data_IF_971142132109
#
_entry.id   IF_971142132109
#
_cell.length_a   1.000
_cell.length_b   1.000
_cell.length_c   1.000
_cell.angle_alpha   90.00
_cell.angle_beta   90.00
_cell.angle_gamma   90.00
#
_symmetry.space_group_name_H-M   'P 1'
#
loop_
_entity.id
_entity.type
_entity.pdbx_description
1 polymer ?
#
# COMPACT_ATOMS: atom_id res chain seq x y z
N UNK A 1 -60.61 1.21 41.44
CA UNK A 1 -59.99 2.41 40.38
C UNK A 1 -58.85 1.86 40.44
N UNK A 2 -58.42 1.25 39.21
CA UNK A 2 -57.10 1.41 38.41
C UNK A 2 -57.52 2.15 37.11
N UNK A 3 -56.57 3.07 36.83
CA UNK A 3 -56.35 4.09 35.71
C UNK A 3 -55.26 3.29 34.87
N UNK A 4 -55.94 2.45 33.70
CA UNK A 4 -55.17 1.85 32.35
C UNK A 4 -54.52 3.02 31.63
N UNK A 5 -53.05 3.15 31.55
CA UNK A 5 -52.63 3.95 30.58
C UNK A 5 -51.88 3.42 29.17
N UNK A 6 -52.69 3.37 28.38
CA UNK A 6 -51.89 2.55 26.91
C UNK A 6 -51.12 3.45 26.44
N UNK A 7 -49.69 3.34 26.10
CA UNK A 7 -48.45 3.94 25.49
C UNK A 7 -48.61 3.53 24.02
N UNK A 8 -48.80 3.63 22.61
CA UNK A 8 -49.77 3.86 21.59
C UNK A 8 -47.99 3.98 20.92
N UNK A 9 -47.37 2.20 20.73
CA UNK A 9 -46.31 2.25 20.11
C UNK A 9 -46.84 2.23 18.35
N UNK A 10 -46.25 3.60 17.65
CA UNK A 10 -46.59 3.78 15.93
C UNK A 10 -45.16 3.36 15.50
N UNK A 11 -45.84 2.44 15.03
CA UNK A 11 -44.14 1.33 13.76
C UNK A 11 -44.59 2.34 12.61
N UNK A 12 -43.87 3.59 12.16
CA UNK A 12 -44.08 3.77 10.64
C UNK A 12 -42.68 2.21 10.05
N UNK A 13 -43.24 1.87 9.22
CA UNK A 13 -42.61 1.44 7.79
C UNK A 13 -42.59 2.08 6.59
N UNK A 14 -41.24 2.61 6.70
CA UNK A 14 -40.54 3.14 5.59
C UNK A 14 -40.50 2.04 4.74
N UNK A 15 -41.32 2.04 3.50
CA UNK A 15 -41.03 1.30 2.32
C UNK A 15 -40.91 2.22 1.38
N UNK A 16 -39.39 2.45 1.30
CA UNK A 16 -39.06 3.20 0.02
C UNK A 16 -38.46 2.70 -1.29
N UNK A 17 -39.57 2.63 -1.98
CA UNK A 17 -38.62 3.02 -3.75
C UNK A 17 -38.34 4.07 -4.00
N UNK A 18 -37.24 3.84 -4.76
CA UNK A 18 -36.21 4.58 -5.67
C UNK A 18 -36.85 4.67 -6.64
N UNK A 19 -37.63 5.68 -6.54
CA UNK A 19 -37.83 6.18 -7.99
C UNK A 19 -37.10 7.25 -8.56
N UNK A 20 -36.62 6.46 -10.08
CA UNK A 20 -35.66 7.47 -10.75
C UNK A 20 -36.48 8.72 -10.98
N UNK A 21 -35.59 10.12 -10.54
CA UNK A 21 -35.98 11.41 -10.61
C UNK A 21 -34.81 11.82 -11.83
N UNK A 22 -35.29 12.42 -12.95
CA UNK A 22 -34.83 13.04 -14.21
C UNK A 22 -35.11 14.31 -13.72
N UNK A 23 -33.93 15.22 -14.30
CA UNK A 23 -34.01 16.54 -14.73
C UNK A 23 -33.65 17.71 -14.20
N UNK A 24 -32.59 18.66 -14.17
CA UNK A 24 -33.29 19.89 -14.44
C UNK A 24 -31.43 20.30 -14.93
N UNK A 25 -31.59 21.14 -16.37
CA UNK A 25 -30.79 21.51 -16.91
C UNK A 25 -30.63 22.98 -16.48
N UNK A 26 -29.04 23.66 -16.61
CA UNK A 26 -29.22 25.28 -16.79
C UNK A 26 -28.36 25.22 -17.88
N UNK A 27 -28.45 25.61 -19.24
CA UNK A 27 -27.38 26.35 -20.16
C UNK A 27 -26.95 27.62 -19.57
N UNK A 28 -25.79 28.07 -19.98
CA UNK A 28 -25.18 28.40 -21.66
C UNK A 28 -23.86 29.16 -21.09
N UNK A 29 -22.58 28.42 -22.14
CA UNK A 29 -22.21 29.46 -23.20
C UNK A 29 -20.71 28.29 -23.86
N UNK A 30 -21.63 27.86 -24.69
CA UNK A 30 -21.25 28.17 -26.11
C UNK A 30 -19.43 28.50 -26.85
N UNK A 31 -18.98 27.98 -27.17
CA UNK A 31 -18.15 27.49 -28.42
C UNK A 31 -18.92 26.51 -29.47
N UNK A 32 -19.29 26.63 -30.49
CA UNK A 32 -19.94 25.76 -31.43
C UNK A 32 -18.98 25.51 -32.65
N UNK A 33 -18.57 24.12 -33.15
CA UNK A 33 -18.35 23.34 -34.17
C UNK A 33 -17.35 23.71 -35.25
N UNK A 34 -16.80 23.15 -36.20
CA UNK A 34 -17.60 21.77 -36.52
C UNK A 34 -16.87 20.57 -36.84
N UNK A 35 -16.87 19.51 -36.44
CA UNK A 35 -16.60 18.04 -37.69
C UNK A 35 -16.75 16.69 -36.64
N UNK A 36 -18.29 15.78 -37.23
CA UNK A 36 -18.72 14.57 -36.88
C UNK A 36 -17.84 13.77 -37.73
N UNK A 37 -17.45 12.69 -36.68
CA UNK A 37 -17.35 11.48 -37.40
C UNK A 37 -17.54 10.11 -36.54
N UNK A 38 -18.64 9.06 -36.62
CA UNK A 38 -18.68 8.42 -35.59
C UNK A 38 -17.36 7.87 -35.86
N UNK A 39 -17.32 6.94 -34.33
CA UNK A 39 -16.25 5.68 -34.49
C UNK A 39 -16.50 4.92 -35.05
N UNK A 40 -16.53 4.64 -36.55
CA UNK A 40 -16.79 3.33 -37.27
C UNK A 40 -15.90 2.34 -36.54
N UNK A 41 -16.65 0.88 -36.09
CA UNK A 41 -15.89 -0.07 -35.87
C UNK A 41 -14.16 -0.51 -36.60
N UNK A 42 -13.36 -0.16 -36.25
CA UNK A 42 -12.14 -0.68 -36.62
C UNK A 42 -12.01 -1.86 -36.17
N UNK A 43 -12.75 -3.06 -36.68
CA UNK A 43 -12.24 -4.49 -37.34
C UNK A 43 -10.95 -4.55 -38.08
N UNK A 44 -10.29 -5.15 -37.13
CA UNK A 44 -8.94 -5.92 -37.72
C UNK A 44 -8.53 -5.71 -39.46
N UNK A 45 -7.71 -4.56 -39.34
CA UNK A 45 -6.86 -4.10 -41.00
C UNK A 45 -5.58 -4.33 -40.35
N UNK A 46 -5.24 -5.69 -39.99
CA UNK A 46 -3.63 -5.68 -40.86
C UNK A 46 -2.46 -4.33 -40.36
N UNK A 47 -1.94 -4.39 -39.46
CA UNK A 47 -0.87 -3.55 -38.85
C UNK A 47 0.63 -4.69 -39.49
N UNK A 48 1.39 -4.29 -39.80
CA UNK A 48 2.42 -4.19 -40.01
C UNK A 48 2.58 -5.25 -39.21
N UNK A 49 3.43 -6.55 -39.24
CA UNK A 49 4.24 -7.34 -38.45
C UNK A 49 5.39 -6.93 -38.19
N UNK A 50 5.44 -5.90 -37.32
CA UNK A 50 7.14 -5.52 -36.49
C UNK A 50 6.87 -6.93 -35.46
N UNK A 51 7.90 -7.66 -36.48
CA UNK A 51 8.25 -9.13 -35.81
C UNK A 51 8.87 -8.93 -34.20
N UNK A 52 9.35 -7.86 -33.81
CA UNK A 52 10.58 -7.65 -32.79
C UNK A 52 9.77 -6.56 -31.63
N UNK A 53 8.31 -6.23 -31.63
CA UNK A 53 7.81 -5.93 -30.29
C UNK A 53 6.99 -6.90 -29.40
N UNK A 54 7.53 -7.06 -28.17
CA UNK A 54 6.88 -8.08 -27.40
C UNK A 54 5.59 -7.29 -26.88
N UNK A 55 4.81 -8.77 -26.85
CA UNK A 55 3.32 -8.45 -26.17
C UNK A 55 3.43 -8.60 -24.57
N UNK A 56 3.03 -7.28 -24.67
CA UNK A 56 2.54 -7.21 -23.20
C UNK A 56 1.11 -6.89 -22.31
N UNK A 57 0.79 -7.78 -21.82
CA UNK A 57 0.20 -7.87 -20.58
C UNK A 57 0.20 -7.49 -19.16
N UNK A 58 -1.15 -6.65 -18.85
CA UNK A 58 -0.97 -6.62 -17.17
C UNK A 58 -1.56 -7.28 -16.70
N UNK A 59 -1.12 -7.82 -15.95
CA UNK A 59 -2.25 -9.44 -15.08
C UNK A 59 -2.21 -8.92 -13.79
N UNK A 60 -2.03 -7.70 -13.16
CA UNK A 60 -2.25 -6.83 -11.87
C UNK A 60 -1.81 -5.71 -11.93
N UNK A 61 -2.67 -5.17 -11.46
CA UNK A 61 -2.28 -3.75 -10.75
C UNK A 61 -1.89 -3.31 -9.17
N UNK A 62 -1.32 -2.49 -8.52
CA UNK A 62 -1.25 -1.94 -7.73
C UNK A 62 -0.88 -0.63 -7.06
N UNK A 63 -2.04 0.00 -6.22
CA UNK A 63 -1.39 1.53 -6.22
C UNK A 63 -1.65 1.76 -4.68
N UNK A 64 -0.20 2.35 -4.37
CA UNK A 64 0.16 2.59 -3.07
C UNK A 64 0.42 4.31 -2.73
N UNK A 65 -0.49 4.30 -1.42
CA UNK A 65 -0.21 5.97 -1.14
C UNK A 65 1.26 5.34 0.25
N UNK A 66 1.82 6.40 0.40
CA UNK A 66 2.70 6.38 2.11
C UNK A 66 2.98 7.58 2.54
N UNK A 67 2.17 7.84 3.68
CA UNK A 67 2.15 9.04 4.27
C UNK A 67 3.22 8.67 5.21
N UNK A 68 4.69 9.16 5.72
CA UNK A 68 5.42 8.88 6.77
C UNK A 68 5.97 10.29 7.68
N UNK A 69 5.73 11.12 8.55
CA UNK A 69 6.08 12.26 9.26
C UNK A 69 6.74 11.81 9.84
N UNK A 70 7.51 10.04 10.02
CA UNK A 70 8.39 9.73 11.10
C UNK A 70 9.69 10.29 10.89
N UNK A 71 10.01 10.64 9.72
CA UNK A 71 11.37 10.85 8.88
C UNK A 71 11.56 12.52 9.28
N UNK A 72 10.62 13.34 10.45
CA UNK A 72 10.75 14.49 11.00
C UNK A 72 11.48 14.25 12.62
N UNK A 73 11.43 13.36 13.12
CA UNK A 73 12.09 12.64 14.25
C UNK A 73 13.66 12.54 13.95
N UNK A 74 14.13 12.64 13.36
CA UNK A 74 15.56 11.83 13.13
C UNK A 74 16.19 12.54 14.57
N UNK A 75 17.60 11.45 14.93
CA UNK A 75 18.52 11.83 15.73
C UNK A 75 19.28 11.85 15.26
N UNK A 76 20.40 12.90 15.21
CA UNK A 76 21.66 12.91 14.55
C UNK A 76 22.27 11.93 15.74
N UNK A 77 23.28 10.70 14.53
CA UNK A 77 24.00 10.00 15.47
C UNK A 77 25.76 10.41 15.11
N UNK A 78 26.31 10.55 14.03
CA UNK A 78 27.53 10.72 13.83
C UNK A 78 27.51 11.22 12.16
N UNK A 79 28.50 12.02 11.71
CA UNK A 79 29.07 12.76 10.74
C UNK A 79 29.60 11.53 9.73
N UNK A 80 29.46 11.23 8.72
CA UNK A 80 30.32 9.66 7.89
C UNK A 80 31.61 10.58 7.61
N UNK A 81 31.52 11.86 7.29
CA UNK A 81 32.75 11.75 6.49
C UNK A 81 33.72 12.56 7.76
N UNK A 82 33.48 12.86 9.23
CA UNK A 82 34.22 12.94 9.83
C UNK A 82 34.67 12.03 11.13
N UNK A 83 34.51 10.69 10.58
CA UNK A 83 34.61 9.12 11.05
C UNK A 83 35.28 8.68 9.91
N UNK A 84 37.03 7.99 10.33
CA UNK A 84 37.44 8.00 11.57
C UNK A 84 37.84 9.47 11.95
N UNK A 85 37.82 9.63 12.77
CA UNK A 85 37.86 11.28 13.02
C UNK A 85 37.24 12.10 14.82
N UNK A 86 37.13 13.12 14.36
CA UNK A 86 36.35 14.08 15.40
C UNK A 86 35.35 13.54 15.98
N UNK A 87 34.62 12.50 15.37
CA UNK A 87 32.84 12.05 15.68
C UNK A 87 32.75 10.46 15.49
N UNK A 88 34.12 10.11 15.58
CA UNK A 88 34.53 8.52 16.27
C UNK A 88 33.65 8.26 17.64
N UNK A 89 33.99 8.86 17.90
CA UNK A 89 33.20 8.74 19.89
C UNK A 89 31.97 8.41 19.31
N UNK A 90 31.25 9.44 19.10
CA UNK A 90 29.72 9.10 18.47
C UNK A 90 29.26 8.24 18.14
N UNK A 91 29.90 7.36 17.16
CA UNK A 91 29.42 6.10 16.44
C UNK A 91 29.93 4.74 17.63
N UNK A 92 31.31 5.60 18.64
CA UNK A 92 30.96 3.98 19.10
C UNK A 92 29.91 4.06 20.63
N UNK A 93 29.85 5.37 21.10
CA UNK A 93 28.39 5.42 21.90
C UNK A 93 27.41 5.23 20.99
N UNK A 94 27.08 5.06 19.79
CA UNK A 94 25.80 4.49 19.28
C UNK A 94 25.91 3.24 19.68
N UNK A 95 27.04 2.63 19.09
CA UNK A 95 27.04 1.03 18.68
C UNK A 95 26.99 0.54 20.03
N UNK A 96 27.86 0.91 20.84
CA UNK A 96 27.83 0.50 22.76
C UNK A 96 26.57 0.58 23.21
N UNK A 97 25.77 2.00 23.45
CA UNK A 97 24.48 2.36 24.21
C UNK A 97 23.36 2.06 24.03
N UNK A 98 23.05 2.17 22.55
CA UNK A 98 21.54 2.11 21.55
C UNK A 98 22.11 0.65 21.22
N UNK A 99 23.09 -0.38 20.36
CA UNK A 99 23.15 -1.49 19.91
C UNK A 99 23.13 -2.44 20.49
N UNK A 100 23.74 -2.01 22.12
CA UNK A 100 24.45 -2.86 23.53
C UNK A 100 25.69 -3.82 23.00
N UNK A 101 26.92 -3.07 21.81
CA UNK A 101 27.91 -4.07 21.15
C UNK A 101 28.66 -3.42 22.18
N UNK A 102 29.18 -3.87 23.55
CA UNK A 102 29.89 -3.40 24.22
C UNK A 102 31.73 -3.20 24.21
N UNK A 103 32.00 -4.39 23.18
CA UNK A 103 33.68 -4.86 22.70
C UNK A 103 33.90 -3.13 21.71
N UNK A 104 33.14 -2.40 21.65
CA UNK A 104 32.82 -1.44 20.56
C UNK A 104 33.70 -0.21 21.25
N UNK A 105 34.06 -0.27 22.58
CA UNK A 105 34.74 0.93 23.50
C UNK A 105 36.03 0.62 23.16
N UNK A 106 36.49 -0.40 23.21
CA UNK A 106 38.60 -0.50 22.67
C UNK A 106 38.32 -0.93 21.47
N UNK A 107 37.50 -0.75 20.53
CA UNK A 107 37.47 -1.20 19.21
C UNK A 107 38.15 -0.18 17.99
N UNK A 108 39.53 -0.71 17.11
CA UNK A 108 39.89 0.24 16.32
C UNK A 108 38.48 0.67 14.93
N UNK A 109 38.57 1.79 14.31
CA UNK A 109 37.54 2.39 13.48
C UNK A 109 38.63 2.72 12.67
N UNK A 110 38.32 2.11 11.66
CA UNK A 110 39.08 2.54 10.29
C UNK A 110 37.81 2.69 9.14
N UNK A 111 38.26 3.24 8.03
CA UNK A 111 37.05 3.65 6.78
C UNK A 111 38.35 2.75 5.33
N UNK A 112 37.36 2.31 4.35
CA UNK A 112 38.14 1.74 3.66
C UNK A 112 38.19 2.51 2.33
N UNK A 113 39.84 2.81 1.70
CA UNK A 113 39.89 3.71 0.48
C UNK A 113 39.21 3.86 -0.58
N UNK A 114 37.95 3.50 -0.80
CA UNK A 114 36.70 4.00 -1.10
C UNK A 114 35.66 5.04 -0.30
N UNK A 115 36.37 5.24 0.37
CA UNK A 115 35.21 5.90 1.74
C UNK A 115 33.77 5.40 1.97
N UNK A 116 33.55 4.22 1.38
CA UNK A 116 31.82 3.48 1.26
C UNK A 116 31.91 2.89 2.46
N UNK A 117 33.06 2.27 2.77
CA UNK A 117 32.56 1.27 4.34
C UNK A 117 33.55 1.91 5.79
N UNK A 118 33.23 1.91 6.48
CA UNK A 118 33.58 2.28 8.15
C UNK A 118 33.45 0.87 8.80
N UNK A 119 35.23 -0.04 9.43
CA UNK A 119 35.38 -1.16 9.84
C UNK A 119 35.58 -0.63 11.41
N UNK A 120 34.99 -1.38 12.26
CA UNK A 120 35.01 -1.20 13.80
C UNK A 120 35.95 -2.72 13.65
N UNK A 121 36.64 -2.76 14.43
CA UNK A 121 36.90 -4.24 15.23
C UNK A 121 37.89 -4.39 16.14
N UNK A 122 38.15 -5.55 16.48
CA UNK A 122 38.99 -5.94 17.68
C UNK A 122 39.76 -7.07 16.93
N UNK A 123 40.46 -8.23 17.92
CA UNK A 123 40.93 -9.23 17.13
C UNK A 123 40.15 -10.31 17.24
N UNK A 124 39.07 -9.82 18.04
CA UNK A 124 38.18 -11.26 18.20
C UNK A 124 36.85 -10.51 17.24
N UNK A 125 36.86 -9.51 17.34
CA UNK A 125 34.86 -9.33 16.84
C UNK A 125 35.34 -7.96 15.71
N UNK A 126 34.62 -7.98 14.57
CA UNK A 126 34.34 -7.40 13.28
C UNK A 126 32.83 -6.55 12.93
N UNK A 127 32.77 -5.44 12.76
CA UNK A 127 31.24 -4.74 12.43
C UNK A 127 31.72 -4.21 11.44
N UNK A 128 30.53 -3.58 10.21
CA UNK A 128 31.31 -2.55 9.48
C UNK A 128 29.93 -2.32 8.79
N UNK A 129 29.83 -0.70 8.66
CA UNK A 129 28.96 0.03 8.02
C UNK A 129 29.24 0.21 6.59
N UNK A 130 28.37 -0.06 5.96
CA UNK A 130 28.27 0.51 4.43
C UNK A 130 27.45 1.11 3.88
N UNK A 131 27.72 2.45 2.97
CA UNK A 131 27.20 3.41 2.64
C UNK A 131 26.44 2.45 1.38
N UNK A 132 25.29 2.94 0.90
CA UNK A 132 24.65 2.48 -0.04
C UNK A 132 25.16 3.57 -1.71
N UNK A 133 24.93 2.61 -2.51
CA UNK A 133 25.41 3.51 -3.49
C UNK A 133 24.66 5.05 -3.95
N UNK A 134 23.29 4.78 -3.70
CA UNK A 134 22.03 6.36 -3.55
C UNK A 134 22.73 6.84 -2.76
N UNK A 135 23.50 6.97 -1.45
CA UNK A 135 24.14 7.56 -0.66
C UNK A 135 22.88 7.91 0.37
N UNK A 136 21.39 7.45 0.41
CA UNK A 136 20.48 7.88 1.65
C UNK A 136 20.72 6.87 2.26
N UNK A 137 21.53 5.96 2.68
CA UNK A 137 21.50 4.58 3.84
C UNK A 137 22.78 4.11 3.73
N UNK A 138 22.73 3.67 5.36
CA UNK A 138 24.31 3.12 5.82
C UNK A 138 23.47 1.84 6.58
N UNK A 139 24.19 0.96 6.07
CA UNK A 139 23.85 -0.65 6.25
C UNK A 139 25.04 -0.99 7.36
N UNK A 140 24.77 -1.58 8.28
CA UNK A 140 25.36 -2.20 9.99
C UNK A 140 24.98 -3.26 9.54
N UNK A 141 26.79 -4.39 9.58
CA UNK A 141 26.62 -6.19 9.44
C UNK A 141 27.72 -6.68 10.37
N UNK A 142 26.62 -7.42 10.93
CA UNK A 142 26.33 -8.70 11.20
C UNK A 142 24.66 -8.25 11.39
N UNK A 143 24.02 -6.92 12.29
CA UNK A 143 23.13 -7.01 12.92
C UNK A 143 22.03 -6.09 11.90
N UNK A 144 22.13 -6.31 10.41
CA UNK A 144 21.58 -5.61 9.34
C UNK A 144 20.59 -4.48 9.77
N UNK A 145 21.25 -3.78 10.30
CA UNK A 145 21.07 -2.64 11.06
C UNK A 145 20.99 -1.18 9.74
N UNK A 146 19.97 -0.79 9.41
CA UNK A 146 20.22 0.03 8.18
C UNK A 146 19.46 1.77 9.00
N UNK A 147 20.42 2.67 8.46
CA UNK A 147 20.60 3.93 9.22
C UNK A 147 20.22 4.91 8.00
N UNK A 148 19.70 6.20 8.21
CA UNK A 148 19.35 7.23 7.38
C UNK A 148 20.51 8.25 6.81
N UNK A 149 21.10 8.82 6.01
CA UNK A 149 21.77 9.62 5.53
C UNK A 149 21.16 10.98 4.88
N UNK A 150 21.41 11.68 5.58
CA UNK A 150 21.40 13.40 4.59
C UNK A 150 23.27 13.94 4.67
N UNK A 151 22.58 15.05 3.67
CA UNK A 151 23.82 15.66 3.17
C UNK A 151 23.25 16.91 3.91
N UNK A 152 24.42 17.43 4.85
CA UNK A 152 24.22 18.73 5.59
C UNK A 152 25.43 19.86 5.49
N UNK A 153 25.35 20.98 4.72
CA UNK A 153 26.80 21.71 4.65
C UNK A 153 27.48 21.11 3.72
N UNK A 154 27.07 20.40 2.93
CA UNK A 154 28.32 20.01 2.18
C UNK A 154 29.23 18.37 2.33
N UNK A 155 28.71 18.03 3.86
CA UNK A 155 28.97 16.67 4.62
C UNK A 155 27.65 15.49 4.40
N UNK A 156 28.20 14.72 4.23
CA UNK A 156 27.02 13.05 4.96
C UNK A 156 27.12 13.24 6.71
N UNK A 157 25.93 13.21 6.88
CA UNK A 157 25.38 13.07 8.60
C UNK A 157 24.75 11.38 8.07
N UNK A 158 24.90 10.83 9.41
CA UNK A 158 24.10 10.06 9.95
C UNK A 158 22.80 9.99 10.79
N UNK A 159 21.99 9.75 10.32
CA UNK A 159 20.69 9.70 11.49
C UNK A 159 19.95 8.67 11.95
N UNK A 160 19.32 8.67 12.86
CA UNK A 160 18.58 6.94 13.05
C UNK A 160 16.83 7.98 13.38
N UNK A 161 16.00 7.21 12.76
CA UNK A 161 14.52 7.41 13.10
C UNK A 161 14.78 7.43 15.25
N UNK A 162 14.06 8.10 15.51
CA UNK A 162 14.03 8.59 16.77
C UNK A 162 12.82 7.24 17.48
N UNK A 163 13.20 6.48 17.96
CA UNK A 163 12.28 5.54 18.44
C UNK A 163 12.30 6.39 20.30
N UNK A 164 10.89 7.08 20.34
CA UNK A 164 10.79 7.79 21.53
C UNK A 164 10.49 6.96 22.39
N UNK A 165 11.58 6.51 23.42
CA UNK A 165 11.20 5.57 24.99
C UNK A 165 12.12 6.67 26.04
N UNK A 166 12.02 7.92 26.04
CA UNK A 166 12.98 8.31 26.52
C UNK A 166 13.18 9.86 26.51
N UNK A 167 12.58 10.34 27.88
CA UNK A 167 12.51 12.02 27.58
C UNK A 167 13.86 12.69 27.29
N UNK A 168 14.15 13.57 26.58
CA UNK A 168 15.08 14.44 26.62
C UNK A 168 14.90 15.92 25.24
N UNK A 169 13.93 17.08 25.89
CA UNK A 169 13.19 17.84 24.90
C UNK A 169 14.17 19.33 24.27
N UNK A 170 15.44 18.72 24.42
CA UNK A 170 16.64 19.68 23.68
C UNK A 170 16.94 19.29 22.80
N UNK A 171 16.68 19.45 21.37
CA UNK A 171 17.63 19.76 20.17
C UNK A 171 16.70 19.47 18.81
N UNK A 172 16.52 21.12 18.21
CA UNK A 172 16.51 21.30 16.79
C UNK A 172 15.10 21.20 16.60
N UNK A 173 14.27 22.45 15.63
CA UNK A 173 13.59 22.43 15.23
C UNK A 173 13.95 22.14 13.91
N UNK A 174 13.36 21.00 12.95
CA UNK A 174 13.23 20.65 12.01
C UNK A 174 11.95 21.22 11.16
N UNK A 175 12.27 21.75 10.30
CA UNK A 175 10.77 21.90 9.18
C UNK A 175 10.30 20.69 8.89
N UNK A 176 9.31 20.67 8.87
CA UNK A 176 8.12 19.53 8.47
C UNK A 176 8.05 19.40 7.08
N UNK A 177 9.29 18.02 6.66
CA UNK A 177 8.78 18.02 4.86
C UNK A 177 8.06 17.12 4.77
N UNK A 178 6.94 17.03 4.64
CA UNK A 178 5.46 15.70 4.32
C UNK A 178 6.19 15.06 3.02
N UNK A 179 6.64 13.51 3.72
CA UNK A 179 7.26 12.98 2.32
C UNK A 179 5.64 12.07 1.85
N UNK A 180 5.23 12.36 1.24
CA UNK A 180 3.62 11.91 0.55
C UNK A 180 4.42 10.62 -0.72
N UNK A 181 4.82 9.26 -0.67
CA UNK A 181 5.27 8.97 -1.66
C UNK A 181 3.22 8.23 -2.52
N UNK A 182 3.63 8.06 -3.54
CA UNK A 182 2.80 7.38 -4.12
C UNK A 182 3.47 6.30 -5.16
N UNK A 183 2.98 4.75 -5.10
CA UNK A 183 3.73 3.95 -6.07
C UNK A 183 2.17 3.23 -6.90
N UNK A 184 2.95 3.04 -8.36
CA UNK A 184 2.12 2.20 -8.96
C UNK A 184 3.10 0.84 -9.49
N UNK A 185 2.63 -0.07 -9.44
CA UNK A 185 2.98 -1.52 -9.13
C UNK A 185 2.07 -2.23 -10.25
N UNK A 186 3.11 -2.77 -11.63
CA UNK A 186 2.40 -3.45 -12.89
C UNK A 186 3.02 -4.51 -12.71
N UNK A 187 1.97 -5.94 -12.37
CA UNK A 187 2.62 -7.16 -12.99
C UNK A 187 2.19 -7.07 -14.42
N UNK A 188 3.45 -7.83 -14.80
CA UNK A 188 2.97 -8.53 -16.31
C UNK A 188 3.77 -9.34 -17.17
N UNK A 189 3.01 -9.78 -17.97
CA UNK A 189 3.06 -10.61 -18.71
C UNK A 189 4.19 -10.60 -20.08
N UNK A 190 5.13 -10.90 -20.39
CA UNK A 190 5.75 -10.21 -21.55
C UNK A 190 6.05 -11.42 -22.18
N UNK A 191 6.02 -11.31 -23.27
CA UNK A 191 6.09 -12.94 -24.48
C UNK A 191 6.56 -12.35 -25.83
N UNK A 192 7.76 -12.64 -26.07
CA UNK A 192 7.86 -12.96 -27.63
C UNK A 192 7.52 -13.48 -28.52
N UNK A 193 6.53 -12.68 -29.21
CA UNK A 193 5.86 -13.87 -30.35
C UNK A 193 6.73 -13.48 -31.68
N UNK A 194 8.11 -12.75 -31.77
CA UNK A 194 8.71 -13.04 -32.53
C UNK A 194 9.64 -13.97 -33.11
N UNK A 195 10.36 -14.24 -34.16
CA UNK A 195 11.13 -15.02 -35.11
C UNK A 195 12.56 -15.35 -34.17
N UNK A 196 12.85 -13.91 -34.02
CA UNK A 196 14.26 -13.65 -33.14
C UNK A 196 14.30 -14.01 -31.59
N UNK A 197 15.09 -13.74 -31.22
CA UNK A 197 15.76 -13.39 -29.58
C UNK A 197 15.29 -11.85 -29.80
N UNK A 198 14.47 -11.16 -28.80
CA UNK A 198 14.57 -9.92 -28.02
C UNK A 198 14.79 -9.78 -26.84
N UNK A 199 16.02 -8.42 -27.22
CA UNK A 199 16.38 -8.00 -26.09
C UNK A 199 15.13 -6.93 -24.85
N UNK A 200 14.83 -7.16 -24.23
CA UNK A 200 13.78 -6.32 -22.90
C UNK A 200 14.76 -5.76 -22.53
N UNK A 201 14.16 -4.42 -22.68
CA UNK A 201 15.11 -3.25 -21.47
C UNK A 201 14.12 -2.77 -20.66
N UNK A 202 14.36 -2.51 -19.46
CA UNK A 202 13.25 -2.22 -18.52
C UNK A 202 13.19 -1.01 -18.20
N UNK A 203 14.40 -0.06 -18.91
CA UNK A 203 14.16 1.10 -18.94
C UNK A 203 13.63 2.20 -19.96
N UNK A 204 12.88 0.94 -20.68
CA UNK A 204 12.17 1.43 -22.18
C UNK A 204 10.75 1.56 -21.65
N UNK A 205 10.35 0.99 -20.27
CA UNK A 205 8.88 0.77 -19.53
C UNK A 205 9.03 2.24 -18.86
N UNK A 206 7.91 3.23 -19.33
CA UNK A 206 7.60 4.39 -18.57
C UNK A 206 6.46 4.32 -18.23
N UNK A 207 5.81 4.83 -17.35
CA UNK A 207 3.73 6.13 -17.35
C UNK A 207 4.52 7.10 -17.53
N UNK A 208 3.31 7.52 -18.46
CA UNK A 208 3.13 8.82 -19.43
C UNK A 208 2.17 9.08 -18.43
N UNK A 209 1.94 10.49 -17.65
CA UNK A 209 0.79 11.19 -17.31
C UNK A 209 0.80 12.76 -17.97
N UNK A 210 0.24 12.92 -18.94
CA UNK A 210 0.14 13.76 -20.03
C UNK A 210 1.33 14.47 -20.39
N UNK A 211 2.53 15.83 -19.79
CA UNK A 211 3.86 15.70 -20.14
C UNK A 211 4.77 14.63 -19.40
N UNK A 212 4.40 14.45 -18.32
CA UNK A 212 5.52 13.89 -17.35
C UNK A 212 5.39 12.19 -17.37
N UNK A 213 6.50 11.94 -17.07
CA UNK A 213 7.01 10.19 -17.45
C UNK A 213 7.20 10.00 -15.93
N UNK A 214 7.19 8.78 -15.83
CA UNK A 214 7.85 8.51 -15.04
C UNK A 214 8.58 7.10 -14.95
N UNK A 215 9.89 6.89 -14.39
CA UNK A 215 10.37 5.79 -14.45
C UNK A 215 10.43 4.77 -13.79
N UNK A 216 10.73 3.27 -14.29
CA UNK A 216 11.02 2.19 -13.31
C UNK A 216 11.94 2.81 -11.95
N UNK A 217 11.60 2.76 -11.08
CA UNK A 217 12.08 2.14 -9.74
C UNK A 217 12.39 1.01 -9.26
N UNK A 218 13.52 0.70 -8.19
CA UNK A 218 13.87 -0.28 -7.34
C UNK A 218 13.05 0.18 -6.09
N UNK A 219 11.85 -0.17 -5.73
CA UNK A 219 11.15 0.30 -4.15
C UNK A 219 11.50 -0.76 -3.48
N UNK A 220 12.22 0.44 -2.82
CA UNK A 220 12.56 -0.53 -1.10
C UNK A 220 11.16 -0.38 -0.37
N UNK A 221 10.67 -1.63 -0.19
CA UNK A 221 9.92 -1.94 0.67
C UNK A 221 10.10 -1.95 2.36
N UNK A 222 11.74 -1.68 2.28
CA UNK A 222 12.76 -2.03 3.53
C UNK A 222 12.84 -0.35 4.03
N UNK A 223 12.37 0.17 3.65
CA UNK A 223 12.77 1.73 4.60
C UNK A 223 11.71 1.48 5.58
N UNK A 224 10.47 0.57 5.93
CA UNK A 224 9.87 -0.28 6.88
C UNK A 224 10.12 -1.57 7.12
N UNK A 225 9.79 -1.34 8.99
CA UNK A 225 10.18 -2.35 9.52
C UNK A 225 10.50 -3.86 9.43
N UNK A 226 10.88 -4.52 9.48
CA UNK A 226 10.95 -6.04 9.14
C UNK A 226 9.61 -6.93 9.91
N UNK A 227 8.42 -6.90 9.65
CA UNK A 227 7.33 -6.81 10.00
C UNK A 227 6.21 -6.14 9.43
N UNK A 228 5.73 -5.98 8.37
CA UNK A 228 4.68 -4.94 7.55
C UNK A 228 3.54 -6.13 7.82
N UNK A 229 2.39 -5.68 8.38
CA UNK A 229 1.40 -6.76 8.71
C UNK A 229 0.54 -6.74 7.17
N UNK A 230 0.78 -5.69 6.08
CA UNK A 230 0.01 -5.30 5.43
C UNK A 230 -0.21 -6.40 4.19
N UNK A 231 -1.00 -7.11 3.23
CA UNK A 231 -0.99 -8.12 3.03
C UNK A 231 -0.22 -7.84 1.08
N UNK A 232 -1.03 -6.46 1.18
CA UNK A 232 -0.65 -6.03 -0.31
C UNK A 232 0.97 -5.72 -0.87
N UNK A 233 1.66 -5.20 0.30
CA UNK A 233 2.69 -4.96 0.04
C UNK A 233 3.76 -6.51 0.27
N UNK A 234 3.60 -7.27 1.50
CA UNK A 234 4.03 -8.67 1.70
C UNK A 234 4.13 -9.30 -0.05
N UNK A 235 2.88 -9.08 -0.82
CA UNK A 235 2.54 -10.44 -2.10
C UNK A 235 3.44 -9.43 -2.78
N UNK A 236 3.49 -8.09 -2.63
CA UNK A 236 4.65 -7.39 -3.85
C UNK A 236 6.03 -7.55 -3.90
N UNK A 237 6.56 -7.49 -2.39
CA UNK A 237 7.65 -7.98 -2.06
C UNK A 237 7.99 -9.09 -2.81
N UNK A 238 7.39 -10.54 -2.38
CA UNK A 238 7.96 -11.44 -3.29
C UNK A 238 7.89 -11.62 -4.43
N UNK A 239 7.20 -11.02 -5.03
CA UNK A 239 6.85 -11.33 -7.13
C UNK A 239 8.24 -11.64 -7.29
N UNK A 240 8.52 -11.68 -8.40
CA UNK A 240 9.51 -11.60 -9.51
C UNK A 240 9.59 -10.27 -9.77
N UNK A 241 10.97 -9.50 -10.23
CA UNK A 241 10.69 -8.53 -10.31
C UNK A 241 11.02 -8.19 -11.88
N UNK A 242 10.55 -7.96 -12.91
CA UNK A 242 11.64 -7.94 -13.65
C UNK A 242 12.48 -6.88 -14.41
N UNK A 243 13.87 -7.37 -14.79
CA UNK A 243 14.71 -6.94 -15.28
C UNK A 243 15.36 -7.30 -16.64
N UNK A 244 16.25 -6.88 -17.42
CA UNK A 244 16.56 -6.29 -18.56
C UNK A 244 16.83 -8.14 -19.14
N UNK A 245 16.44 -8.69 -19.92
CA UNK A 245 16.44 -9.72 -20.17
C UNK A 245 16.88 -10.05 -21.98
N UNK A 246 17.22 -11.31 -22.32
CA UNK A 246 16.84 -11.70 -23.61
C UNK A 246 16.01 -13.20 -23.78
N UNK A 247 14.68 -12.89 -24.43
CA UNK A 247 13.42 -13.82 -24.86
C UNK A 247 13.72 -14.63 -26.15
N UNK A 248 14.13 -15.58 -25.63
CA UNK A 248 14.03 -16.65 -27.08
C UNK A 248 12.45 -16.41 -27.60
N UNK A 249 12.65 -16.77 -29.22
CA UNK A 249 11.04 -17.06 -29.51
C UNK A 249 10.14 -17.79 -29.06
N UNK A 250 8.57 -17.46 -28.73
CA UNK A 250 8.04 -17.91 -27.93
C UNK A 250 7.92 -17.80 -26.28
N UNK A 251 9.26 -17.29 -25.74
CA UNK A 251 9.34 -17.37 -24.50
C UNK A 251 8.14 -16.30 -23.80
N UNK A 252 7.88 -16.45 -22.57
CA UNK A 252 7.21 -15.54 -21.75
C UNK A 252 8.46 -15.70 -20.07
N UNK A 253 7.87 -14.25 -19.69
CA UNK A 253 8.48 -14.11 -18.52
C UNK A 253 7.12 -13.61 -18.09
N UNK A 254 6.86 -13.62 -16.71
CA UNK A 254 6.09 -12.83 -15.83
C UNK A 254 6.92 -12.33 -14.14
N UNK A 255 6.75 -10.75 -14.00
CA UNK A 255 6.61 -10.79 -12.71
C UNK A 255 6.64 -9.22 -12.78
N UNK A 256 6.96 -8.48 -11.67
CA UNK A 256 6.24 -7.11 -11.33
C UNK A 256 7.05 -5.89 -11.74
N UNK A 257 6.55 -4.59 -12.17
CA UNK A 257 7.59 -3.57 -12.37
C UNK A 257 6.84 -2.16 -11.24
N UNK A 258 7.73 -1.37 -10.47
CA UNK A 258 7.25 -0.52 -9.78
C UNK A 258 7.75 1.22 -10.07
N UNK A 259 6.97 2.00 -10.02
CA UNK A 259 7.27 3.78 -10.10
C UNK A 259 7.03 4.09 -9.34
N UNK A 260 7.30 5.47 -9.06
CA UNK A 260 7.16 6.62 -8.12
C UNK A 260 6.26 7.83 -8.97
N UNK A 261 5.43 7.52 -8.60
CA UNK A 261 4.39 8.68 -9.23
C UNK A 261 3.42 10.09 -8.16
N UNK A 262 2.61 10.42 -9.03
CA UNK A 262 1.89 11.94 -8.02
C UNK A 262 0.93 11.89 -7.27
N UNK A 263 0.36 10.47 -7.73
CA UNK A 263 -1.02 10.22 -7.04
C UNK A 263 -1.33 9.14 -7.32
N UNK A 264 -2.52 8.41 -6.08
CA UNK A 264 -3.04 7.36 -6.33
C UNK A 264 -3.43 7.36 -7.98
N UNK A 265 -3.84 5.48 -8.21
CA UNK A 265 -4.30 5.38 -9.74
C UNK A 265 -5.25 6.35 -10.30
N UNK A 266 -4.75 6.48 -11.35
CA UNK A 266 -5.45 7.79 -12.38
C UNK A 266 -5.53 7.24 -13.66
N UNK A 267 -6.91 7.29 -14.56
CA UNK A 267 -7.16 7.45 -16.08
C UNK A 267 -6.29 7.98 -16.70
N UNK A 268 -5.54 8.80 -16.30
CA UNK A 268 -4.20 9.13 -17.45
C UNK A 268 -3.42 8.69 -17.43
N UNK A 269 -3.09 7.71 -16.25
CA UNK A 269 -1.60 6.96 -16.18
C UNK A 269 -1.46 6.06 -17.82
N UNK A 270 -0.77 5.99 -18.25
CA UNK A 270 -1.05 5.20 -19.89
C UNK A 270 0.78 4.50 -19.53
N UNK A 271 0.78 3.20 -19.32
CA UNK A 271 2.12 2.55 -19.23
C UNK A 271 2.82 2.32 -20.63
N UNK A 272 3.37 2.71 -20.58
CA UNK A 272 4.69 2.48 -22.29
C UNK A 272 5.94 1.54 -21.99
N UNK A 273 5.63 1.00 -23.48
CA UNK A 273 7.23 0.66 -23.98
C UNK A 273 7.61 1.26 -24.99
N UNK A 274 8.87 1.71 -24.94
CA UNK A 274 9.29 2.29 -26.10
C UNK A 274 8.43 3.58 -26.34
N UNK A 275 7.91 3.66 -27.65
CA UNK A 275 6.91 5.05 -27.74
C UNK A 275 5.46 4.49 -28.07
N UNK A 276 5.49 3.34 -27.51
CA UNK A 276 4.26 2.52 -28.01
C UNK A 276 3.84 2.23 -26.77
N UNK A 277 1.85 2.93 -26.15
CA UNK A 277 1.05 2.45 -25.22
C UNK A 277 0.97 1.18 -25.03
N UNK A 278 0.83 1.07 -23.56
CA UNK A 278 0.20 -1.09 -23.35
C UNK A 278 -0.99 -0.66 -23.29
N UNK A 279 -1.90 -0.99 -24.28
CA UNK A 279 -3.20 -0.77 -23.89
C UNK A 279 -3.94 -2.11 -23.31
N UNK A 280 -4.24 -1.97 -22.50
CA UNK A 280 -5.15 -3.88 -21.63
C UNK A 280 -6.64 -3.71 -21.23
N UNK A 281 -7.37 -3.94 -21.92
CA UNK A 281 -8.69 -4.39 -21.40
C UNK A 281 -8.64 -4.64 -19.94
N UNK A 282 -7.82 -5.21 -19.43
CA UNK A 282 -7.00 -5.64 -17.98
C UNK A 282 -7.00 -4.67 -17.33
N UNK A 283 -6.75 -3.79 -17.84
CA UNK A 283 -5.85 -2.55 -17.22
C UNK A 283 -7.26 -1.65 -16.85
N UNK A 284 -7.97 -1.51 -17.86
CA UNK A 284 -9.04 -0.65 -17.63
C UNK A 284 -9.49 -0.61 -16.64
N UNK A 285 -10.18 -2.97 -16.72
CA UNK A 285 -11.27 -2.72 -16.11
C UNK A 285 -10.44 -3.23 -14.50
N UNK A 286 -9.17 -3.09 -14.40
CA UNK A 286 -9.07 -3.33 -12.71
C UNK A 286 -8.95 -1.71 -12.21
N UNK A 287 -8.63 -0.76 -13.23
CA UNK A 287 -8.87 0.67 -12.52
C UNK A 287 -10.23 1.11 -12.34
N UNK A 288 -11.42 0.32 -13.10
CA UNK A 288 -12.89 0.57 -13.25
C UNK A 288 -12.89 -0.54 -11.53
N UNK A 289 -12.46 -1.73 -11.06
CA UNK A 289 -12.84 -1.96 -10.51
C UNK A 289 -12.05 -1.10 -9.01
N UNK A 290 -11.44 -1.01 -9.03
CA UNK A 290 -10.65 -0.43 -7.78
C UNK A 290 -11.26 0.64 -7.44
N UNK A 291 -11.79 1.66 -8.70
CA UNK A 291 -12.82 2.70 -8.32
C UNK A 291 -14.44 2.20 -7.40
N UNK A 292 -14.90 0.80 -7.99
CA UNK A 292 -15.65 0.84 -7.96
C UNK A 292 -16.17 0.09 -6.00
N UNK A 293 -14.80 -0.62 -5.69
CA UNK A 293 -14.55 -0.85 -4.50
C UNK A 293 -14.16 -0.11 -3.44
N UNK A 294 -12.89 0.88 -3.97
CA UNK A 294 -13.05 2.00 -3.06
C UNK A 294 -14.65 3.23 -2.77
N UNK A 295 -15.54 3.49 -3.18
CA UNK A 295 -16.83 3.98 -2.93
C UNK A 295 -17.95 2.93 -2.79
N UNK A 296 -17.63 1.77 -2.37
CA UNK A 296 -18.57 1.03 -1.73
C UNK A 296 -18.57 1.04 -0.13
N UNK A 297 -20.01 0.91 0.03
CA UNK A 297 -20.16 1.10 1.42
C UNK A 297 -20.17 -0.23 2.26
N UNK A 298 -19.12 -0.75 2.67
CA UNK A 298 -19.01 -1.98 3.59
C UNK A 298 -19.96 -2.43 4.40
N UNK A 299 -20.53 -0.98 5.11
CA UNK A 299 -21.43 -1.81 6.21
C UNK A 299 -22.62 -2.40 5.74
N UNK A 300 -23.03 -2.41 4.45
CA UNK A 300 -24.29 -3.12 4.11
C UNK A 300 -23.47 -4.48 3.46
N UNK A 301 -22.34 -4.76 3.65
CA UNK A 301 -21.76 -6.49 3.33
C UNK A 301 -21.57 -6.67 4.65
N UNK A 302 -20.82 -5.88 5.38
CA UNK A 302 -20.08 -6.48 6.90
C UNK A 302 -21.41 -6.16 8.40
N UNK A 303 -22.18 -5.37 7.96
CA UNK A 303 -23.72 -4.92 9.55
C UNK A 303 -22.94 -4.17 9.72
N UNK A 304 -21.82 -3.83 10.17
CA UNK A 304 -20.83 -2.73 10.83
C UNK A 304 -20.60 -1.45 10.53
N UNK A 305 -20.61 -0.74 11.27
CA UNK A 305 -20.25 0.96 10.99
C UNK A 305 -19.09 0.92 10.30
N UNK A 306 -18.37 2.11 9.89
CA UNK A 306 -17.11 2.26 9.30
C UNK A 306 -16.14 2.20 10.32
N UNK A 307 -16.25 2.95 11.70
CA UNK A 307 -15.23 3.34 12.87
C UNK A 307 -15.96 2.46 13.93
N UNK A 308 -15.18 2.16 14.66
CA UNK A 308 -15.27 1.76 15.96
C UNK A 308 -14.38 2.65 17.03
N UNK A 309 -15.00 2.36 18.46
CA UNK A 309 -14.37 3.51 19.10
C UNK A 309 -14.49 2.86 20.88
N UNK A 310 -14.24 1.28 20.64
CA UNK A 310 -15.18 0.55 21.96
C UNK A 310 -16.44 0.44 22.00
N UNK A 311 -17.29 1.37 21.63
CA UNK A 311 -18.89 0.39 21.79
C UNK A 311 -19.07 0.49 19.97
N UNK A 312 -20.29 -0.55 19.72
CA UNK A 312 -20.69 -1.10 18.21
C UNK A 312 -21.94 0.24 17.81
N UNK A 313 -21.97 0.85 18.15
CA UNK A 313 -23.17 2.20 17.74
C UNK A 313 -22.46 2.74 16.96
N UNK A 314 -22.66 3.09 15.96
CA UNK A 314 -22.75 3.94 14.79
C UNK A 314 -22.32 5.65 15.19
N UNK A 315 -21.33 6.31 15.06
CA UNK A 315 -20.88 7.16 15.01
C UNK A 315 -20.59 8.38 14.37
N UNK A 316 -20.59 9.51 14.77
CA UNK A 316 -19.66 10.67 13.46
C UNK A 316 -18.30 10.77 13.98
N UNK A 317 -17.57 10.51 13.22
CA UNK A 317 -16.18 10.06 13.06
C UNK A 317 -15.02 11.43 13.72
N UNK A 318 -14.79 11.22 14.95
CA UNK A 318 -14.11 13.05 16.03
C UNK A 318 -12.93 12.41 16.38
N UNK A 319 -12.32 12.74 15.99
CA UNK A 319 -10.77 12.34 17.01
C UNK A 319 -10.50 13.39 17.89
N UNK A 320 -11.15 14.59 17.92
CA UNK A 320 -10.81 15.27 18.98
C UNK A 320 -12.02 14.86 20.54
N UNK A 321 -13.03 14.21 20.09
CA UNK A 321 -14.08 13.36 20.63
C UNK A 321 -13.06 12.23 21.44
N UNK A 322 -13.12 11.09 20.28
CA UNK A 322 -12.96 10.30 20.46
C UNK A 322 -11.28 10.07 20.30
N UNK A 323 -10.39 9.69 20.75
CA UNK A 323 -8.87 9.72 20.21
C UNK A 323 -8.40 8.24 20.24
N UNK A 324 -9.52 7.26 20.17
CA UNK A 324 -9.32 5.91 19.76
C UNK A 324 -10.25 5.37 18.70
N UNK A 325 -10.35 6.11 17.59
CA UNK A 325 -11.05 5.67 16.45
C UNK A 325 -10.48 4.57 15.87
N UNK A 326 -11.09 3.46 15.53
CA UNK A 326 -10.09 2.70 14.74
C UNK A 326 -10.87 2.67 13.31
N UNK A 327 -10.82 2.20 12.18
CA UNK A 327 -11.43 1.60 10.93
C UNK A 327 -12.19 0.40 11.12
N UNK A 328 -13.31 -0.25 11.20
CA UNK A 328 -13.97 -1.46 10.97
C UNK A 328 -13.56 -2.28 9.66
N UNK A 329 -13.54 -1.02 8.62
CA UNK A 329 -13.03 -1.69 7.19
C UNK A 329 -12.44 -0.22 6.70
N UNK A 330 -12.36 -0.34 5.52
CA UNK A 330 -11.72 0.72 4.75
C UNK A 330 -11.94 0.75 3.49
N UNK A 331 -12.43 2.39 2.74
CA UNK A 331 -12.51 2.32 1.92
C UNK A 331 -12.39 4.05 1.10
N UNK A 332 -12.24 4.65 0.47
CA UNK A 332 -11.88 6.11 -0.04
C UNK A 332 -12.16 7.26 1.18
N UNK A 333 -12.96 7.22 1.63
CA UNK A 333 -13.99 7.95 2.03
C UNK A 333 -13.50 7.99 3.71
N UNK A 334 -12.99 6.49 4.51
CA UNK A 334 -12.75 6.48 5.52
C UNK A 334 -10.67 6.38 5.56
N UNK A 335 -10.23 5.96 4.23
CA UNK A 335 -8.89 6.41 4.41
C UNK A 335 -9.07 8.22 4.34
N UNK A 336 -9.47 8.78 3.52
CA UNK A 336 -9.52 10.36 3.25
C UNK A 336 -9.31 10.69 4.92
N UNK A 337 -10.33 10.41 5.94
CA UNK A 337 -11.00 11.03 7.16
C UNK A 337 -9.75 10.63 7.91
N UNK A 338 -8.97 9.64 7.83
CA UNK A 338 -7.50 9.51 8.51
C UNK A 338 -6.40 10.38 8.16
N UNK A 339 -6.47 10.30 6.46
CA UNK A 339 -5.30 11.18 6.16
C UNK A 339 -5.31 12.78 6.18
N UNK A 340 -6.68 13.43 6.38
CA UNK A 340 -7.17 14.78 6.53
C UNK A 340 -6.67 14.96 8.36
N UNK A 341 -7.25 14.32 8.78
CA UNK A 341 -7.15 14.05 10.19
C UNK A 341 -5.55 14.52 10.88
N UNK A 342 -4.93 13.42 10.08
CA UNK A 342 -3.31 13.42 10.34
C UNK A 342 -2.91 14.99 9.49
N UNK A 343 -2.77 15.28 8.68
CA UNK A 343 -2.76 16.98 8.24
C UNK A 343 -3.08 18.05 9.12
N UNK A 344 -4.45 18.08 9.92
CA UNK A 344 -5.18 19.09 10.91
C UNK A 344 -4.55 18.58 12.35
N UNK A 345 -3.92 17.72 12.69
CA UNK A 345 -3.44 17.38 13.89
C UNK A 345 -2.48 17.93 13.70
N UNK A 346 -1.24 17.40 12.88
CA UNK A 346 0.05 18.21 12.41
C UNK A 346 0.05 20.04 12.33
N UNK A 347 -1.18 20.23 12.30
CA UNK A 347 -1.82 21.95 11.94
C UNK A 347 -1.61 22.65 13.69
N UNK A 348 -2.19 21.76 14.24
CA UNK A 348 -2.75 21.89 15.57
C UNK A 348 -2.12 21.91 16.77
N UNK A 349 -0.83 21.19 16.66
CA UNK A 349 0.22 20.76 18.02
C UNK A 349 1.14 22.06 18.02
N UNK A 350 1.80 22.24 19.15
CA UNK A 350 2.89 22.53 19.49
C UNK A 350 4.22 21.54 18.68
N UNK A 351 5.06 22.69 18.44
CA UNK A 351 6.76 21.85 17.55
C UNK A 351 6.92 20.61 19.08
N UNK A 352 6.98 20.80 20.04
CA UNK A 352 7.43 20.24 21.11
C UNK A 352 6.58 19.40 21.39
N UNK A 353 5.22 18.87 21.10
CA UNK A 353 3.84 18.06 21.20
C UNK A 353 3.60 16.93 20.24
N UNK A 354 4.40 17.33 19.43
CA UNK A 354 4.12 17.04 17.44
C UNK A 354 3.60 15.18 17.63
N UNK A 355 2.90 14.43 17.17
CA UNK A 355 2.14 13.50 17.27
C UNK A 355 3.04 12.86 15.65
N UNK A 356 3.86 12.07 15.87
CA UNK A 356 4.17 11.08 14.47
C UNK A 356 3.08 10.29 13.82
N UNK A 357 2.63 10.04 12.73
CA UNK A 357 1.74 9.74 12.39
C UNK A 357 2.31 8.91 10.99
N UNK A 358 2.03 7.96 10.81
CA UNK A 358 2.18 6.73 9.62
C UNK A 358 1.13 6.00 8.84
N UNK A 359 1.22 6.39 7.65
CA UNK A 359 -0.01 6.15 6.97
C UNK A 359 -0.24 5.40 5.59
N UNK A 360 -0.56 4.17 5.66
CA UNK A 360 -0.21 3.23 4.11
C UNK A 360 -1.46 2.98 3.87
N UNK A 361 -1.85 3.16 2.68
CA UNK A 361 -2.80 2.91 1.87
C UNK A 361 -3.12 2.13 0.86
N UNK A 362 -2.59 0.75 0.40
CA UNK A 362 -1.97 -0.14 -0.72
C UNK A 362 -3.50 -0.93 -1.30
N UNK A 363 -3.43 -0.74 -2.53
CA UNK A 363 -4.69 -1.48 -3.14
C UNK A 363 -3.71 -2.16 -4.21
N UNK A 364 -4.61 -3.68 -4.49
CA UNK A 364 -3.96 -4.61 -5.65
C UNK A 364 -5.08 -4.64 -5.95
N UNK A 365 -5.29 -5.21 -7.50
CA UNK A 365 -6.67 -5.97 -8.27
C UNK A 365 -5.98 -6.68 -9.20
N UNK A 366 -6.06 -7.47 -9.21
CA UNK A 366 -5.75 -9.02 -10.08
C UNK A 366 -7.61 -9.55 -11.14
N UNK A 367 -7.45 -8.73 -12.14
CA UNK A 367 -8.55 -9.60 -12.89
C UNK A 367 -8.62 -10.65 -13.73
N UNK A 368 -9.89 -10.78 -13.95
CA UNK A 368 -9.73 -12.11 -15.11
C UNK A 368 -9.49 -13.89 -14.59
N UNK A 369 -9.67 -13.51 -13.36
CA UNK A 369 -9.42 -15.14 -12.45
C UNK A 369 -10.55 -15.95 -12.63
N UNK A 370 -10.36 -17.42 -12.83
CA UNK A 370 -11.44 -18.60 -12.40
C UNK A 370 -10.47 -18.45 -10.77
N UNK A 371 -11.38 -18.59 -9.83
CA UNK A 371 -11.28 -19.34 -8.62
C UNK A 371 -12.28 -20.31 -8.19
N UNK A 372 -11.29 -21.34 -6.97
CA UNK A 372 -12.02 -22.08 -6.51
C UNK A 372 -11.82 -21.92 -5.00
N UNK A 373 -12.87 -21.81 -4.58
CA UNK A 373 -13.13 -20.89 -2.68
C UNK A 373 -13.13 -22.67 -2.00
N UNK A 374 -12.14 -23.29 -1.06
CA UNK A 374 -11.77 -24.18 -0.75
C UNK A 374 -12.76 -24.09 0.74
N UNK A 375 -13.56 -25.16 0.63
CA UNK A 375 -13.84 -24.79 2.26
C UNK A 375 -12.78 -25.66 3.12
N UNK A 376 -13.12 -24.42 4.31
CA UNK A 376 -12.30 -24.90 5.44
C UNK A 376 -12.90 -24.35 7.15
N UNK A 377 -12.75 -25.04 7.91
CA UNK A 377 -13.32 -24.87 9.49
C UNK A 377 -13.13 -23.19 9.71
N UNK A 378 -12.34 -22.74 8.99
CA UNK A 378 -12.32 -21.18 10.02
C UNK A 378 -10.47 -20.63 8.98
N UNK A 379 -10.80 -20.93 7.86
CA UNK A 379 -10.28 -20.16 7.03
C UNK A 379 -10.96 -20.30 5.72
N UNK A 380 -10.88 -19.76 4.75
CA UNK A 380 -10.86 -19.42 3.45
C UNK A 380 -9.58 -19.30 2.22
N UNK A 381 -9.16 -20.25 1.82
CA UNK A 381 -8.83 -20.48 0.74
C UNK A 381 -8.84 -20.28 -0.41
N UNK A 382 -8.25 -19.13 -1.35
CA UNK A 382 -8.88 -18.89 -2.62
C UNK A 382 -8.01 -19.40 -3.17
N UNK A 383 -8.02 -20.08 -4.65
CA UNK A 383 -7.09 -20.49 -5.42
C UNK A 383 -7.83 -20.54 -6.82
N UNK A 384 -6.79 -20.42 -7.90
CA UNK A 384 -6.79 -20.21 -9.57
C UNK A 384 -7.07 -21.64 -10.34
N UNK A 385 -7.10 -21.69 -11.18
CA UNK A 385 -7.24 -22.86 -11.79
C UNK A 385 -5.62 -23.64 -12.10
N UNK A 386 -4.54 -22.77 -11.91
CA UNK A 386 -2.84 -23.36 -11.89
C UNK A 386 -2.68 -23.80 -10.12
N UNK A 387 -4.30 -23.72 -9.19
CA UNK A 387 -3.99 -24.16 -8.01
C UNK A 387 -3.13 -22.97 -7.02
N UNK A 388 -2.86 -22.23 -7.32
CA UNK A 388 -2.12 -20.79 -6.91
C UNK A 388 -2.94 -20.64 -5.71
N UNK A 389 -2.53 -20.33 -4.99
CA UNK A 389 -3.24 -19.52 -3.43
C UNK A 389 -3.15 -17.83 -3.91
N UNK A 390 -4.36 -17.41 -4.42
CA UNK A 390 -4.57 -16.33 -4.08
C UNK A 390 -4.71 -15.22 -2.86
N UNK A 391 -5.73 -16.33 -2.33
CA UNK A 391 -6.09 -15.82 -0.82
C UNK A 391 -5.92 -16.74 -0.24
N UNK A 392 -5.40 -16.26 1.21
CA UNK A 392 -5.06 -17.06 2.30
C UNK A 392 -5.16 -16.57 3.59
N UNK A 393 -6.26 -16.33 4.40
CA UNK A 393 -6.59 -16.11 5.02
C UNK A 393 -6.14 -16.67 6.49
N UNK A 394 -5.31 -16.11 7.63
CA UNK A 394 -4.38 -16.26 8.65
C UNK A 394 -5.05 -16.85 9.96
N UNK A 395 -4.47 -17.70 10.88
CA UNK A 395 -4.40 -18.51 11.93
C UNK A 395 -4.71 -17.32 13.40
N UNK A 396 -4.34 -15.95 12.90
CA UNK A 396 -4.29 -15.00 13.76
C UNK A 396 -6.07 -14.99 14.45
N UNK A 397 -6.10 -15.26 15.41
CA UNK A 397 -7.30 -14.58 16.21
C UNK A 397 -8.74 -13.97 15.22
N UNK A 398 -9.48 -15.66 15.32
CA UNK A 398 -11.01 -15.71 15.17
C UNK A 398 -11.77 -14.21 15.04
N UNK A 399 -11.22 -13.11 14.60
CA UNK A 399 -11.82 -12.12 13.92
C UNK A 399 -12.48 -11.48 12.54
N UNK A 400 -11.43 -12.84 11.71
CA UNK A 400 -12.01 -12.23 10.14
C UNK A 400 -13.35 -12.38 10.10
N UNK A 401 -14.05 -11.39 9.39
CA UNK A 401 -15.53 -11.10 8.70
C UNK A 401 -15.26 -11.65 7.58
N UNK A 402 -16.11 -12.70 6.77
CA UNK A 402 -16.50 -13.23 5.68
C UNK A 402 -17.99 -12.92 5.50
N UNK A 403 -18.35 -12.10 4.19
CA UNK A 403 -19.41 -12.00 4.01
C UNK A 403 -19.68 -12.62 2.32
N UNK A 404 -20.46 -13.38 2.46
CA UNK A 404 -20.73 -14.45 0.80
C UNK A 404 -22.50 -13.75 0.33
N UNK A 405 -22.36 -13.15 -1.04
CA UNK A 405 -23.71 -12.60 -1.80
C UNK A 405 -24.53 -13.98 -1.70
N UNK A 406 -25.62 -14.34 -0.93
CA UNK A 406 -26.44 -15.31 -1.55
C UNK A 406 -28.28 -14.51 -1.67
N UNK A 407 -28.92 -14.78 -2.35
CA UNK A 407 -30.24 -14.40 -2.62
C UNK A 407 -30.46 -13.01 -2.98
N UNK A 408 -29.51 -12.16 -3.38
CA UNK A 408 -29.41 -10.58 -3.02
C UNK A 408 -29.43 -9.77 -1.33
N UNK A 409 -28.66 -10.87 -0.64
CA UNK A 409 -28.80 -10.30 0.52
C UNK A 409 -27.33 -11.17 1.39
N UNK A 410 -26.46 -10.46 1.61
CA UNK A 410 -25.38 -10.99 2.27
C UNK A 410 -25.39 -11.64 3.87
N UNK A 411 -24.73 -12.93 3.66
CA UNK A 411 -24.62 -14.39 4.72
C UNK A 411 -23.37 -13.44 5.43
N UNK A 412 -23.56 -13.78 6.54
CA UNK A 412 -22.54 -13.47 7.62
C UNK A 412 -21.66 -14.53 8.00
N UNK A 413 -20.11 -14.41 8.05
CA UNK A 413 -19.29 -15.92 8.96
C UNK A 413 -18.38 -15.27 9.84
N UNK A 414 -18.36 -15.76 10.87
CA UNK A 414 -17.43 -14.78 11.73
C UNK A 414 -17.28 -15.99 13.02
N UNK A 415 -15.88 -16.46 13.82
CA UNK A 415 -15.87 -17.04 14.84
C UNK A 415 -15.74 -18.98 14.49
N UNK A 416 -15.62 -19.47 15.60
CA UNK A 416 -15.46 -21.19 15.46
C UNK A 416 -16.78 -21.68 14.79
N UNK A 417 -16.10 -22.68 13.76
CA UNK A 417 -16.62 -23.49 12.76
C UNK A 417 -17.77 -23.56 12.04
N UNK A 418 -17.76 -22.56 11.48
CA UNK A 418 -18.70 -22.43 9.95
C UNK A 418 -18.18 -23.22 8.75
N UNK A 419 -19.08 -24.52 8.53
CA UNK A 419 -18.69 -24.71 6.99
C UNK A 419 -18.83 -23.52 5.96
N UNK A 420 -17.96 -23.13 5.48
CA UNK A 420 -17.79 -22.42 4.09
C UNK A 420 -17.64 -22.97 3.07
N UNK A 421 -19.54 -23.09 2.12
CA UNK A 421 -19.52 -24.26 1.05
C UNK A 421 -18.95 -23.50 0.12
N UNK A 422 -18.22 -24.58 -0.38
CA UNK A 422 -17.33 -24.45 -1.49
C UNK A 422 -18.24 -23.89 -2.93
N UNK A 423 -17.38 -22.98 -3.44
CA UNK A 423 -18.09 -22.13 -4.44
C UNK A 423 -16.85 -22.03 -5.76
N UNK A 424 -17.20 -22.09 -7.22
CA UNK A 424 -16.14 -21.71 -7.89
C UNK A 424 -16.99 -20.47 -8.26
N UNK A 425 -16.02 -19.48 -8.98
CA UNK A 425 -16.51 -18.44 -9.88
C UNK A 425 -15.48 -18.05 -10.75
N UNK A 426 -16.08 -17.87 -12.31
CA UNK A 426 -15.29 -17.51 -13.06
C UNK A 426 -14.84 -16.16 -13.25
N UNK A 427 -13.92 -15.91 -14.59
CA UNK A 427 -13.96 -14.35 -14.54
C UNK A 427 -14.36 -13.27 -13.69
N UNK A 428 -13.97 -13.79 -12.26
CA UNK A 428 -13.76 -12.67 -11.13
C UNK A 428 -12.28 -11.29 -11.01
N UNK A 429 -13.01 -10.56 -10.51
CA UNK A 429 -11.85 -9.66 -10.52
C UNK A 429 -11.92 -9.86 -8.76
N UNK A 430 -10.23 -10.05 -8.35
CA UNK A 430 -10.22 -9.83 -7.06
C UNK A 430 -9.64 -8.16 -6.74
N UNK A 431 -9.75 -7.85 -5.77
CA UNK A 431 -9.58 -6.34 -5.58
C UNK A 431 -8.67 -6.43 -3.80
N UNK A 432 -7.66 -6.17 -3.01
CA UNK A 432 -7.14 -6.29 -1.87
C UNK A 432 -6.90 -4.79 -1.39
N UNK A 433 -7.30 -4.15 -0.47
CA UNK A 433 -7.29 -3.34 -0.01
C UNK A 433 -5.92 -3.67 1.82
N UNK A 434 -4.81 -3.15 2.09
CA UNK A 434 -4.03 -3.29 2.95
C UNK A 434 -4.17 -1.84 3.86
N UNK A 435 -4.51 -1.63 4.69
CA UNK A 435 -4.58 0.22 5.52
C UNK A 435 -3.55 -0.19 7.10
N UNK A 436 -2.77 0.97 6.94
CA UNK A 436 -1.55 0.81 8.40
C UNK A 436 -2.00 2.18 8.47
N UNK A 437 -2.31 2.38 9.82
CA UNK A 437 -1.62 3.57 10.93
C UNK A 437 -1.14 3.86 11.91
N UNK A 438 -0.53 4.11 11.98
CA UNK A 438 -0.28 4.15 13.25
C UNK A 438 0.48 5.48 13.70
N UNK A 439 -0.25 5.84 14.51
CA UNK A 439 0.14 7.03 15.53
C UNK A 439 0.24 7.31 17.00
N UNK A 440 0.73 8.39 17.72
CA UNK A 440 1.13 8.65 18.80
C UNK A 440 1.71 7.77 19.72
N UNK A 441 2.79 7.95 20.40
CA UNK A 441 3.45 7.10 21.19
C UNK A 441 3.25 6.93 22.82
N UNK A 442 2.54 8.07 23.30
CA UNK A 442 1.77 7.92 24.55
C UNK A 442 1.05 6.56 24.78
N UNK A 443 0.06 6.22 23.59
CA UNK A 443 -0.92 5.24 23.24
C UNK A 443 -1.01 4.21 22.91
N UNK A 444 0.21 4.08 22.25
CA UNK A 444 0.56 2.75 20.71
C UNK A 444 -0.18 2.42 20.27
N UNK A 445 -1.48 3.17 19.48
CA UNK A 445 -2.39 2.90 18.29
C UNK A 445 -1.81 2.27 17.52
N UNK A 446 -1.89 1.44 17.11
CA UNK A 446 -1.83 0.69 15.69
C UNK A 446 -2.90 -0.22 14.95
N UNK A 447 -2.93 0.32 14.05
CA UNK A 447 -4.56 -0.37 13.45
C UNK A 447 -3.65 -0.97 11.68
N UNK A 448 -4.34 -2.31 11.68
CA UNK A 448 -3.99 -2.93 10.67
C UNK A 448 -5.69 -3.33 9.92
N UNK A 449 -5.62 -3.10 8.37
CA UNK A 449 -6.88 -3.63 7.69
C UNK A 449 -6.61 -3.89 6.68
N UNK A 450 -6.68 -5.39 6.34
CA UNK A 450 -6.43 -6.30 4.82
C UNK A 450 -7.75 -6.67 4.83
N UNK A 451 -8.27 -6.55 3.18
CA UNK A 451 -9.37 -6.87 3.02
C UNK A 451 -9.65 -7.00 1.72
N UNK A 452 -10.07 -8.38 1.37
CA UNK A 452 -10.53 -8.68 0.19
C UNK A 452 -11.37 -8.95 -0.78
N UNK A 453 -11.61 -8.53 -1.46
CA UNK A 453 -13.04 -8.59 -2.74
C UNK A 453 -12.99 -9.39 -3.97
N UNK A 454 -14.15 -9.79 -3.51
CA UNK A 454 -14.00 -10.62 -5.00
C UNK A 454 -15.29 -10.29 -5.86
N UNK A 455 -15.06 -9.24 -6.88
CA UNK A 455 -16.75 -8.98 -7.88
C UNK A 455 -16.01 -10.28 -8.92
N UNK A 456 -18.04 -10.19 -9.51
CA UNK A 456 -18.01 -10.40 -10.98
C UNK A 456 -17.92 -9.63 -11.75
N UNK A 457 -18.18 -10.04 -13.30
CA UNK A 457 -17.77 -9.29 -14.26
C UNK A 457 -18.92 -8.24 -14.65
N UNK A 458 -19.99 -8.15 -13.87
CA UNK A 458 -21.22 -6.81 -13.54
C UNK A 458 -20.82 -6.16 -12.39
N UNK A 459 -19.11 -6.18 -11.34
CA UNK A 459 -18.43 -5.75 -10.47
C UNK A 459 -19.70 -5.51 -9.52
N UNK A 460 -20.29 -6.54 -9.05
CA UNK A 460 -20.95 -6.98 -8.26
C UNK A 460 -20.10 -7.60 -6.74
N UNK A 461 -19.81 -7.52 -5.70
CA UNK A 461 -19.31 -7.84 -4.63
C UNK A 461 -19.78 -9.15 -4.45
N UNK A 462 -19.63 -10.16 -4.84
CA UNK A 462 -19.92 -11.78 -4.37
C UNK A 462 -19.21 -12.02 -3.00
N UNK A 463 -17.96 -11.97 -2.65
CA UNK A 463 -17.46 -12.21 -1.36
C UNK A 463 -16.37 -10.93 -1.00
N UNK A 464 -16.64 -10.63 0.20
CA UNK A 464 -15.81 -10.01 0.99
C UNK A 464 -15.30 -10.40 2.25
N UNK A 465 -14.21 -10.46 2.38
CA UNK A 465 -13.40 -10.91 3.65
C UNK A 465 -12.29 -9.45 4.04
N UNK A 466 -12.99 -9.26 5.50
CA UNK A 466 -11.75 -8.40 6.69
C UNK A 466 -11.01 -8.79 7.45
N UNK A 467 -10.10 -9.00 7.61
CA UNK A 467 -8.67 -8.97 8.64
C UNK A 467 -8.42 -7.89 9.64
N UNK A 468 -9.30 -8.01 10.40
CA UNK A 468 -9.19 -6.27 11.40
C UNK A 468 -8.23 -6.41 12.97
N UNK A 469 -6.49 -6.00 12.86
CA UNK A 469 -5.98 -6.20 13.82
C UNK A 469 -5.87 -5.05 14.27
N UNK A 470 -6.65 -5.15 14.95
CA UNK A 470 -6.58 -3.54 15.54
C UNK A 470 -5.58 -3.50 17.29
N UNK A 471 -4.57 -3.29 17.10
CA UNK A 471 -3.79 -3.51 18.58
C UNK A 471 -3.38 -2.34 19.04
N UNK A 472 -3.50 -2.48 20.52
CA UNK A 472 -3.47 -1.29 21.24
C UNK A 472 -2.15 -2.06 22.51
N UNK A 473 -0.69 -0.72 22.10
CA UNK A 473 0.03 -1.04 23.35
C UNK A 473 -0.31 -0.36 24.36
N UNK A 474 -0.44 -0.64 25.58
CA UNK A 474 -0.46 0.19 26.79
C UNK A 474 1.08 1.00 27.18
#
# INVERSE_FOLDING_TARGET
MRILLLILTIFIIFSGCIEENNLTQSNESAYQRPGNTTPENLSSTTLSSDEDIPEIEVTSFSSIYMHDNSENVLSYLFSWDNVPGNESKKLSDYLKNDLKIDWVSNAQIIKTNDNNTIRVFTPNNSLELKLADDKNTVLITPNHIQLKVKEENGKLCIYRAKEYGGADPEENKLGYNFNERYYAAYGLSIKNNGSKNLDFKLNELHIRDGDQIFNTINMDPYGFYVRSKLEVLSTLEKENKIENTTLSPGQTINGSVVFQVNSLYNESFLLMYNETPISSASFEKSIKALKTAERYNYSVVFGIPPYFNGDFEAFEPNLRVYPFIYPNWVNRSVFEFFNKVDSDSVLMSSPNDMNFTRIVYALKVVPEKNITMLSGKTRINVVDDAGEELINTSDSYGDDKIAILRNKTYELYSGESIDIPQTNLSNVTIIQTSFERYGNMDVGIICFNNQDIIMDDSQKINIAISNNLGVHFP
#
